data_IF_853227394313
#
_entry.id   IF_853227394313
#
_cell.length_a   1.000
_cell.length_b   1.000
_cell.length_c   1.000
_cell.angle_alpha   90.00
_cell.angle_beta   90.00
_cell.angle_gamma   90.00
#
_symmetry.space_group_name_H-M   'P 1'
#
loop_
_entity.id
_entity.type
_entity.pdbx_description
1 polymer ?
#
# COMPACT_ATOMS: atom_id res chain seq x y z
N UNK A 1 53.28 8.13 -73.70
CA UNK A 1 53.52 9.75 -73.32
C UNK A 1 52.18 10.40 -74.12
N UNK A 2 52.06 11.99 -73.41
CA UNK A 2 51.36 13.11 -74.06
C UNK A 2 49.88 13.30 -73.26
N UNK A 3 49.73 14.55 -72.47
CA UNK A 3 48.99 15.15 -71.33
C UNK A 3 47.72 15.66 -72.64
N UNK A 4 46.49 16.04 -71.96
CA UNK A 4 45.54 16.87 -72.08
C UNK A 4 45.82 17.77 -73.02
N UNK A 5 44.15 18.41 -73.13
CA UNK A 5 44.08 19.74 -72.60
C UNK A 5 42.00 19.84 -72.84
N UNK A 6 42.20 20.24 -71.40
CA UNK A 6 40.77 20.71 -71.42
C UNK A 6 40.27 21.81 -72.32
N UNK A 7 38.74 21.87 -73.30
CA UNK A 7 38.30 23.31 -73.13
C UNK A 7 37.00 23.51 -71.98
N UNK A 8 36.81 24.60 -71.63
CA UNK A 8 35.77 25.12 -70.64
C UNK A 8 34.26 25.33 -71.71
N UNK A 9 33.63 25.00 -71.21
CA UNK A 9 32.06 25.79 -71.47
C UNK A 9 31.10 25.65 -69.93
N UNK A 10 31.05 27.00 -69.55
CA UNK A 10 30.18 26.99 -69.08
C UNK A 10 28.76 27.03 -69.12
N UNK A 11 28.46 26.74 -68.18
CA UNK A 11 26.87 26.99 -68.36
C UNK A 11 25.67 26.54 -66.92
N UNK A 12 25.09 27.76 -66.37
CA UNK A 12 24.53 28.53 -65.15
C UNK A 12 23.66 27.45 -63.95
N UNK A 13 23.80 27.77 -62.99
CA UNK A 13 23.06 27.25 -61.66
C UNK A 13 21.54 27.09 -61.92
N UNK A 14 20.78 26.64 -61.39
CA UNK A 14 19.47 26.61 -61.29
C UNK A 14 19.47 25.96 -59.70
N UNK A 15 19.16 26.97 -59.14
CA UNK A 15 19.05 26.72 -57.68
C UNK A 15 17.53 26.22 -57.33
N UNK A 16 17.13 24.77 -57.24
CA UNK A 16 16.22 23.55 -56.66
C UNK A 16 16.35 23.74 -55.39
N UNK A 17 15.24 24.24 -54.36
CA UNK A 17 15.00 24.62 -53.22
C UNK A 17 14.47 23.21 -52.60
N UNK A 18 15.27 22.06 -52.10
CA UNK A 18 14.51 20.83 -51.88
C UNK A 18 14.00 20.97 -50.24
N UNK A 19 12.57 20.76 -50.16
CA UNK A 19 11.99 20.82 -48.97
C UNK A 19 11.98 19.36 -48.77
N UNK A 20 13.33 19.54 -48.15
CA UNK A 20 13.36 18.61 -46.54
C UNK A 20 12.30 18.30 -45.77
N UNK A 21 11.46 17.50 -45.71
CA UNK A 21 10.10 17.15 -44.84
C UNK A 21 11.44 16.99 -43.55
N UNK A 22 11.48 17.09 -42.54
CA UNK A 22 12.01 16.73 -41.18
C UNK A 22 11.24 15.75 -40.97
N UNK A 23 10.75 14.44 -40.88
CA UNK A 23 10.32 13.61 -40.10
C UNK A 23 11.18 13.68 -39.13
N UNK A 24 10.18 13.95 -37.93
CA UNK A 24 10.60 13.62 -36.75
C UNK A 24 10.56 12.33 -36.21
N UNK A 25 11.11 11.56 -36.13
CA UNK A 25 11.25 10.41 -35.53
C UNK A 25 11.09 10.74 -34.39
N UNK A 26 9.22 10.68 -33.66
CA UNK A 26 8.91 10.79 -32.50
C UNK A 26 9.33 9.53 -31.98
N UNK A 27 10.33 9.68 -30.91
CA UNK A 27 11.17 8.56 -29.77
C UNK A 27 10.10 8.13 -29.19
N UNK A 28 9.23 6.59 -29.04
CA UNK A 28 8.54 6.20 -28.16
C UNK A 28 9.18 6.42 -27.10
N UNK A 29 7.85 7.87 -26.41
CA UNK A 29 7.97 7.68 -24.76
C UNK A 29 7.82 6.33 -24.28
N UNK A 30 9.27 6.11 -23.80
CA UNK A 30 9.55 4.78 -22.81
C UNK A 30 8.41 5.58 -21.72
N UNK A 31 7.56 4.99 -21.42
CA UNK A 31 6.20 4.92 -20.67
C UNK A 31 6.80 4.33 -19.17
N UNK A 32 7.64 4.77 -18.58
CA UNK A 32 8.40 4.98 -17.40
C UNK A 32 7.43 4.04 -16.53
N UNK A 33 8.00 3.02 -16.38
CA UNK A 33 6.95 1.66 -15.76
C UNK A 33 6.52 2.20 -14.46
N UNK A 34 5.36 2.42 -14.05
CA UNK A 34 4.54 3.15 -12.97
C UNK A 34 5.36 2.20 -12.04
N UNK A 35 5.95 2.90 -10.44
CA UNK A 35 6.98 2.01 -9.47
C UNK A 35 5.85 1.79 -8.65
N UNK A 36 5.66 0.16 -8.77
CA UNK A 36 5.09 -0.65 -8.07
C UNK A 36 4.75 -0.40 -6.51
N UNK A 37 3.32 -0.35 -6.62
CA UNK A 37 2.38 0.55 -5.26
C UNK A 37 1.96 -0.27 -4.76
N UNK A 38 1.73 -0.47 -3.27
CA UNK A 38 1.10 -1.47 -2.68
C UNK A 38 0.28 -0.55 -2.03
N UNK A 39 -1.37 -1.32 -1.54
CA UNK A 39 -2.32 -0.36 -0.51
C UNK A 39 -2.24 -1.22 0.78
N UNK A 40 -2.37 -0.51 1.62
CA UNK A 40 -2.34 -1.17 3.00
C UNK A 40 -4.13 -0.34 3.64
N UNK A 41 -4.51 -1.64 4.43
CA UNK A 41 -5.31 -0.94 5.04
C UNK A 41 -5.59 -1.03 6.47
N UNK A 42 -6.23 -0.75 7.27
CA UNK A 42 -6.43 -0.63 9.13
C UNK A 42 -8.12 -1.84 8.97
N UNK A 43 -7.64 -3.11 9.25
CA UNK A 43 -8.60 -4.36 9.69
C UNK A 43 -8.83 -4.37 11.03
N UNK A 44 -9.37 -4.87 11.32
CA UNK A 44 -10.35 -5.46 12.87
C UNK A 44 -11.48 -6.31 12.75
N UNK A 45 -11.14 -6.70 13.91
CA UNK A 45 -12.46 -7.56 14.31
C UNK A 45 -12.40 -7.40 15.72
N UNK A 46 -13.75 -7.31 16.79
CA UNK A 46 -13.73 -6.95 18.05
C UNK A 46 -14.72 -8.34 18.47
N UNK A 47 -14.16 -8.56 20.10
CA UNK A 47 -14.82 -9.70 20.64
C UNK A 47 -16.55 -9.65 20.33
N UNK A 48 -16.94 -8.52 19.69
CA UNK A 48 -18.33 -8.62 19.34
C UNK A 48 -18.47 -8.47 17.94
N UNK A 49 -17.76 -9.28 17.21
CA UNK A 49 -17.67 -9.39 15.66
C UNK A 49 -18.19 -8.01 15.11
N UNK A 50 -17.87 -6.84 15.26
CA UNK A 50 -17.48 -5.69 14.82
C UNK A 50 -16.23 -5.67 13.35
N UNK A 51 -16.73 -5.87 12.23
CA UNK A 51 -15.38 -6.01 11.79
C UNK A 51 -15.31 -4.92 10.40
N UNK A 52 -13.95 -4.28 10.46
CA UNK A 52 -13.88 -4.12 8.69
C UNK A 52 -12.36 -5.47 8.08
N UNK A 53 -13.04 -5.98 7.12
CA UNK A 53 -12.86 -7.30 6.35
C UNK A 53 -11.13 -6.82 5.84
N UNK A 54 -10.58 -7.79 5.45
CA UNK A 54 -9.18 -8.02 4.56
C UNK A 54 -9.88 -7.63 3.19
N UNK A 55 -8.95 -6.57 2.23
CA UNK A 55 -9.37 -6.22 0.90
C UNK A 55 -9.91 -7.74 0.00
N UNK A 56 -9.77 -8.76 -0.13
CA UNK A 56 -9.97 -9.16 -0.82
C UNK A 56 -11.18 -10.42 -0.72
N UNK A 57 -11.81 -9.63 0.70
CA UNK A 57 -13.55 -10.57 0.84
C UNK A 57 -14.49 -9.67 0.39
N UNK A 58 -15.30 -10.35 -0.23
CA UNK A 58 -16.59 -9.91 -0.94
C UNK A 58 -16.89 -8.61 -0.23
N UNK A 59 -17.34 -8.59 1.33
CA UNK A 59 -17.76 -7.84 2.06
C UNK A 59 -17.03 -6.74 2.42
N UNK A 60 -15.92 -6.80 1.70
CA UNK A 60 -14.74 -5.09 2.27
C UNK A 60 -15.19 -4.04 1.75
N UNK A 61 -15.55 -3.37 3.12
CA UNK A 61 -15.91 -1.66 2.40
C UNK A 61 -14.97 -0.54 3.58
N UNK A 62 -15.83 0.32 3.16
CA UNK A 62 -15.15 1.45 3.82
C UNK A 62 -16.16 1.94 5.00
N UNK A 63 -17.14 0.51 5.72
CA UNK A 63 -17.75 0.74 6.91
C UNK A 63 -17.22 -0.60 7.45
N UNK A 64 -17.43 0.18 8.57
CA UNK A 64 -17.87 -1.18 10.03
C UNK A 64 -19.23 -2.15 9.83
N UNK A 65 -19.06 -3.63 10.04
CA UNK A 65 -19.43 -4.29 10.02
C UNK A 65 -20.03 -5.09 11.43
N UNK A 66 -21.14 -5.38 11.14
CA UNK A 66 -21.54 -6.24 12.39
C UNK A 66 -22.49 -7.79 12.04
N UNK A 67 -21.82 -8.72 12.53
CA UNK A 67 -22.82 -10.36 12.25
C UNK A 67 -24.30 -10.32 12.88
N UNK A 68 -23.79 -10.04 14.27
CA UNK A 68 -24.75 -10.35 15.23
C UNK A 68 -25.73 -8.97 15.72
N UNK A 69 -25.08 -8.03 16.16
CA UNK A 69 -25.82 -6.73 16.42
C UNK A 69 -26.06 -5.67 15.12
N UNK A 70 -27.06 -4.83 15.58
CA UNK A 70 -26.89 -4.01 14.49
C UNK A 70 -26.05 -2.91 15.40
N UNK A 71 -25.04 -2.01 13.95
CA UNK A 71 -24.45 -1.07 14.80
C UNK A 71 -25.02 -0.14 14.49
N UNK A 72 -24.78 1.00 15.48
CA UNK A 72 -24.93 2.74 15.76
C UNK A 72 -24.29 3.06 14.44
N UNK A 73 -25.19 4.29 14.26
CA UNK A 73 -24.65 5.02 12.35
C UNK A 73 -23.44 5.06 12.44
N UNK A 74 -22.72 4.77 11.54
CA UNK A 74 -21.23 4.55 10.89
C UNK A 74 -20.80 5.36 10.41
N UNK A 75 -20.50 6.35 11.34
CA UNK A 75 -19.32 7.15 11.14
C UNK A 75 -18.13 7.85 11.05
N UNK A 76 -17.72 6.29 10.81
CA UNK A 76 -16.00 6.05 11.02
C UNK A 76 -14.99 6.25 9.70
N UNK A 77 -14.42 6.87 9.49
CA UNK A 77 -13.69 7.51 8.45
C UNK A 77 -11.90 6.70 8.32
N UNK A 78 -11.90 6.17 7.14
CA UNK A 78 -10.68 5.16 7.08
C UNK A 78 -9.81 5.78 6.86
N UNK A 79 -8.44 5.57 6.85
CA UNK A 79 -7.15 6.09 6.33
C UNK A 79 -6.68 5.24 6.00
N UNK A 80 -6.62 5.02 4.75
CA UNK A 80 -5.91 3.84 4.39
C UNK A 80 -4.42 4.33 3.61
N UNK A 81 -3.67 3.88 3.05
CA UNK A 81 -1.89 3.94 2.51
C UNK A 81 -2.02 3.13 1.20
N UNK A 82 -0.88 4.12 0.57
CA UNK A 82 -0.32 3.61 -0.74
C UNK A 82 0.98 3.89 -0.52
N UNK A 83 1.91 2.70 0.06
CA UNK A 83 2.90 2.24 0.09
C UNK A 83 3.83 1.92 -1.31
N UNK A 84 5.08 2.22 -0.60
CA UNK A 84 6.15 2.07 -2.68
C UNK A 84 7.21 1.45 -2.13
N UNK A 85 7.74 1.21 -3.15
CA UNK A 85 9.22 0.16 -2.73
C UNK A 85 10.18 0.95 -1.96
N UNK A 86 11.08 0.55 -1.08
CA UNK A 86 12.10 0.97 -0.72
C UNK A 86 11.95 0.93 0.73
N UNK A 87 12.31 1.90 1.80
CA UNK A 87 12.53 1.79 3.08
C UNK A 87 11.82 3.25 3.58
N UNK A 88 10.31 3.02 4.11
CA UNK A 88 9.61 4.35 4.31
C UNK A 88 8.43 4.17 5.75
N UNK A 89 8.05 5.28 6.36
CA UNK A 89 6.93 4.98 7.42
C UNK A 89 5.65 5.54 6.86
N UNK A 90 4.78 5.00 6.76
CA UNK A 90 3.32 4.72 6.48
C UNK A 90 2.53 4.93 7.62
N UNK A 91 1.17 5.32 7.73
CA UNK A 91 -0.04 5.57 8.49
C UNK A 91 -0.83 5.10 8.02
N UNK A 92 -1.72 4.27 8.97
CA UNK A 92 -3.15 3.82 8.79
C UNK A 92 -3.92 4.17 9.73
N UNK A 93 -5.42 4.46 9.98
CA UNK A 93 -5.67 4.86 10.91
C UNK A 93 -7.75 5.03 10.70
N UNK A 94 -8.15 5.01 11.79
CA UNK A 94 -9.72 4.66 11.84
C UNK A 94 -9.82 6.17 12.86
N UNK A 95 -10.76 6.85 12.25
CA UNK A 95 -11.38 7.81 13.30
C UNK A 95 -13.50 7.66 13.47
N UNK A 96 -13.01 8.38 14.11
CA UNK A 96 -15.16 8.57 14.34
C UNK A 96 -15.54 7.23 14.50
N UNK A 97 -15.15 6.22 15.39
CA UNK A 97 -15.18 5.25 16.05
C UNK A 97 -16.22 5.22 17.40
N UNK A 98 -16.63 6.12 17.26
CA UNK A 98 -17.26 6.69 18.40
C UNK A 98 -19.09 5.59 18.49
N UNK A 99 -19.82 5.04 19.72
CA UNK A 99 -20.68 4.36 19.69
C UNK A 99 -20.85 2.87 18.79
N UNK A 100 -19.78 3.29 18.08
CA UNK A 100 -19.52 1.65 17.04
C UNK A 100 -19.37 0.36 18.17
N UNK A 101 -17.89 0.64 18.07
CA UNK A 101 -17.28 -0.36 19.23
C UNK A 101 -17.34 -0.18 20.95
N UNK A 102 -17.91 1.23 21.40
CA UNK A 102 -17.78 1.95 22.37
C UNK A 102 -18.16 0.58 23.79
N UNK A 103 -18.95 -0.45 23.34
CA UNK A 103 -19.44 -1.39 24.06
C UNK A 103 -18.81 -2.78 23.92
N UNK A 104 -17.41 -2.65 23.25
CA UNK A 104 -16.17 -3.68 23.18
C UNK A 104 -15.45 -3.10 24.24
N UNK A 105 -15.11 -4.66 24.44
CA UNK A 105 -13.75 -4.54 25.47
C UNK A 105 -12.67 -5.16 24.96
N UNK A 106 -12.70 -5.80 23.65
CA UNK A 106 -11.55 -6.40 23.15
C UNK A 106 -11.37 -6.70 21.69
N UNK A 107 -10.35 -6.77 20.93
CA UNK A 107 -9.83 -6.97 19.61
C UNK A 107 -10.14 -8.49 19.52
N UNK A 108 -10.44 -9.11 18.89
CA UNK A 108 -9.99 -10.81 18.44
C UNK A 108 -8.56 -10.27 17.42
N UNK A 109 -9.27 -9.21 16.82
CA UNK A 109 -7.68 -9.25 15.77
C UNK A 109 -7.76 -7.97 15.68
N UNK A 110 -6.34 -7.18 15.24
CA UNK A 110 -6.36 -5.56 14.71
C UNK A 110 -5.01 -5.92 13.84
N UNK A 111 -5.20 -5.24 12.49
CA UNK A 111 -4.43 -5.95 11.76
C UNK A 111 -3.80 -5.06 10.44
N UNK A 112 -3.01 -4.77 9.99
CA UNK A 112 -2.81 -4.08 8.66
C UNK A 112 -2.66 -5.33 7.58
N UNK A 113 -3.74 -4.74 6.66
CA UNK A 113 -4.21 -5.67 5.43
C UNK A 113 -2.91 -5.16 4.33
N UNK A 114 -2.47 -5.66 3.57
CA UNK A 114 -2.15 -5.26 2.03
C UNK A 114 -2.12 -6.48 1.14
N UNK A 115 -2.08 -5.48 -0.19
CA UNK A 115 -2.83 -6.18 -1.50
C UNK A 115 -0.87 -7.05 -2.06
N UNK A 116 -0.13 -6.82 -0.96
CA UNK A 116 1.52 -7.47 -1.56
C UNK A 116 0.84 -9.15 -1.19
N UNK A 117 1.02 -9.98 -2.11
CA UNK A 117 1.32 -11.75 -2.66
C UNK A 117 1.68 -12.40 -1.28
N UNK A 118 1.11 -13.23 -0.04
CA UNK A 118 1.50 -14.02 0.53
C UNK A 118 3.13 -14.45 0.05
N UNK A 119 3.24 -15.49 -1.11
CA UNK A 119 4.40 -15.62 -1.84
C UNK A 119 5.96 -13.99 -1.78
N UNK A 120 5.30 -13.56 -1.66
CA UNK A 120 6.17 -12.29 -1.75
C UNK A 120 6.95 -11.73 -0.71
N UNK A 121 6.05 -12.52 0.81
CA UNK A 121 6.35 -12.64 2.11
C UNK A 121 7.98 -11.57 2.35
N UNK A 122 8.64 -12.85 2.08
CA UNK A 122 10.44 -13.04 2.17
C UNK A 122 10.71 -11.34 1.49
N UNK A 123 10.16 -10.32 0.46
CA UNK A 123 10.55 -9.07 -0.09
C UNK A 123 10.08 -8.06 0.74
N UNK A 124 9.21 -8.24 1.87
CA UNK A 124 9.32 -7.05 2.78
C UNK A 124 9.66 -7.24 4.75
N UNK A 125 9.47 -5.64 4.88
CA UNK A 125 10.16 -6.42 6.43
C UNK A 125 9.61 -5.17 7.18
N UNK A 126 8.85 -5.38 8.36
CA UNK A 126 8.12 -4.41 9.04
C UNK A 126 8.92 -3.70 10.48
N UNK A 127 9.55 -3.07 10.61
CA UNK A 127 9.65 -2.36 12.24
C UNK A 127 9.04 -1.41 12.86
N UNK A 128 9.21 -0.80 14.04
CA UNK A 128 8.90 0.54 14.40
C UNK A 128 7.49 0.63 14.39
N UNK A 129 6.32 -0.46 14.55
CA UNK A 129 5.36 -0.72 14.70
C UNK A 129 4.70 -0.02 16.28
N UNK A 130 4.30 1.65 15.72
CA UNK A 130 3.80 1.90 17.04
C UNK A 130 1.85 2.29 17.00
N UNK A 131 1.23 1.91 17.86
CA UNK A 131 -0.27 1.63 17.97
C UNK A 131 -0.59 2.58 19.07
N UNK A 132 -1.50 3.42 18.64
CA UNK A 132 -2.30 4.06 19.23
C UNK A 132 -3.61 4.25 19.06
N UNK A 133 -3.83 4.43 20.54
CA UNK A 133 -5.37 4.15 20.99
C UNK A 133 -6.10 5.71 21.20
N UNK A 134 -7.12 6.06 20.88
CA UNK A 134 -7.13 7.89 21.47
C UNK A 134 -6.12 8.77 21.61
N UNK A 135 -5.41 8.57 20.69
CA UNK A 135 -4.17 9.55 20.29
C UNK A 135 -3.20 9.07 21.41
N UNK A 136 -3.28 7.78 22.27
CA UNK A 136 -2.39 7.39 23.20
C UNK A 136 -1.67 6.19 22.39
N UNK A 137 -0.18 6.72 22.67
CA UNK A 137 0.72 5.36 22.37
C UNK A 137 0.20 4.40 23.61
N UNK A 138 -0.31 2.91 22.71
CA UNK A 138 0.01 1.42 23.65
C UNK A 138 0.97 0.77 23.65
N UNK A 139 1.49 0.79 22.42
CA UNK A 139 2.63 0.10 22.26
C UNK A 139 3.36 0.19 21.21
N UNK A 140 4.59 0.34 21.54
CA UNK A 140 5.61 -0.02 20.48
C UNK A 140 5.98 -1.82 19.92
N UNK A 141 5.95 -2.23 18.82
CA UNK A 141 6.73 -3.20 18.34
C UNK A 141 7.90 -3.21 17.32
N UNK A 142 8.96 -3.55 17.92
CA UNK A 142 10.42 -3.56 17.43
C UNK A 142 10.16 -4.23 16.00
N UNK A 143 9.50 -5.21 15.80
CA UNK A 143 9.69 -6.08 14.95
C UNK A 143 8.19 -6.81 14.52
N UNK A 144 7.30 -6.40 13.74
CA UNK A 144 6.15 -6.62 12.99
C UNK A 144 5.87 -8.10 12.77
N UNK A 145 5.09 -8.94 13.15
CA UNK A 145 4.73 -10.57 12.94
C UNK A 145 4.15 -10.16 11.53
N UNK A 146 4.10 -11.31 10.40
CA UNK A 146 3.74 -10.78 9.18
C UNK A 146 3.24 -12.20 9.02
N UNK A 147 1.82 -12.19 8.31
CA UNK A 147 1.23 -13.54 7.24
C UNK A 147 1.67 -13.32 6.14
N UNK A 148 1.31 -14.38 5.19
CA UNK A 148 0.72 -15.97 5.89
C UNK A 148 1.96 -15.95 6.56
N UNK A 149 1.77 -17.32 7.61
CA UNK A 149 2.65 -17.91 8.51
C UNK A 149 3.92 -18.46 8.25
N UNK A 150 4.73 -19.16 8.61
CA UNK A 150 6.08 -19.74 7.93
C UNK A 150 5.62 -20.96 7.62
N UNK A 151 6.03 -21.74 6.08
CA UNK A 151 5.40 -22.34 5.20
C UNK A 151 4.01 -22.20 4.37
N UNK A 152 3.68 -21.07 4.63
CA UNK A 152 2.18 -21.02 4.03
C UNK A 152 2.92 -19.52 3.10
N UNK A 153 2.58 -19.74 1.57
CA UNK A 153 2.32 -18.77 0.50
C UNK A 153 0.93 -17.86 0.17
N UNK A 154 0.16 -18.48 0.16
CA UNK A 154 -1.18 -17.97 -0.44
C UNK A 154 -1.99 -17.05 0.73
N UNK A 155 -2.73 -15.90 -0.07
CA UNK A 155 -3.22 -15.08 0.48
C UNK A 155 -2.17 -13.84 0.02
N UNK A 156 -2.16 -12.51 1.43
CA UNK A 156 -1.80 -11.96 1.12
C UNK A 156 -0.51 -11.28 2.60
N UNK A 157 -0.13 -10.60 2.30
CA UNK A 157 0.96 -10.17 3.91
C UNK A 157 0.13 -9.32 4.03
N UNK A 158 0.16 -9.26 5.94
CA UNK A 158 -0.62 -8.62 6.92
C UNK A 158 0.09 -8.34 7.71
N UNK A 159 0.46 -7.61 8.39
CA UNK A 159 0.77 -6.82 10.16
C UNK A 159 0.02 -7.41 10.95
N UNK A 160 0.51 -8.13 11.87
CA UNK A 160 -0.72 -8.81 12.77
C UNK A 160 -0.26 -7.67 13.95
N UNK A 161 -1.06 -7.14 14.32
CA UNK A 161 -0.86 -6.06 15.64
C UNK A 161 -1.74 -6.72 17.27
N UNK A 162 -3.07 -7.27 17.11
CA UNK A 162 -3.76 -8.37 17.97
C UNK A 162 -4.30 -9.15 17.12
N UNK A 163 -3.92 -10.35 17.79
CA UNK A 163 -4.38 -11.75 17.40
C UNK A 163 -4.49 -12.25 18.26
N UNK A 164 -5.82 -13.26 18.67
CA UNK A 164 -5.95 -14.24 19.61
C UNK A 164 -5.48 -15.70 19.54
N UNK A 165 -5.67 -15.56 18.20
CA UNK A 165 -5.05 -16.82 17.63
C UNK A 165 -3.99 -17.45 16.50
N UNK A 166 -3.00 -16.49 16.85
CA UNK A 166 -1.90 -16.17 16.20
C UNK A 166 -0.41 -16.16 17.58
N UNK A 167 0.25 -17.18 18.40
CA UNK A 167 0.76 -17.50 19.22
C UNK A 167 1.81 -16.45 19.23
N UNK A 168 2.25 -15.89 17.83
CA UNK A 168 3.66 -15.37 17.60
C UNK A 168 3.01 -13.96 17.40
N UNK A 169 2.03 -13.38 17.97
CA UNK A 169 1.75 -12.15 17.79
C UNK A 169 1.83 -11.89 19.63
N UNK A 170 2.32 -10.89 19.67
CA UNK A 170 2.58 -10.74 21.71
C UNK A 170 1.81 -10.15 22.29
N UNK A 171 1.24 -10.23 23.11
CA UNK A 171 -0.16 -9.59 23.86
C UNK A 171 0.52 -8.35 24.90
N UNK A 172 -0.78 -7.58 24.68
CA UNK A 172 -0.34 -6.64 25.52
C UNK A 172 -1.43 -5.59 26.32
N UNK A 173 -1.78 -5.05 27.13
CA UNK A 173 -2.56 -4.28 27.77
C UNK A 173 -3.06 -3.17 27.02
N UNK A 174 -4.06 -2.85 26.79
CA UNK A 174 -4.89 -1.62 26.46
C UNK A 174 -6.14 -1.35 26.86
N UNK A 175 -6.36 -0.08 26.91
CA UNK A 175 -8.17 0.27 26.85
C UNK A 175 -8.45 0.27 25.55
N UNK A 176 -9.85 -0.04 25.40
CA UNK A 176 -10.66 -0.42 24.13
C UNK A 176 -10.59 0.95 23.73
N UNK A 177 -10.09 1.29 22.25
CA UNK A 177 -10.46 2.64 21.70
C UNK A 177 -11.53 3.31 21.83
N UNK A 178 -11.97 4.37 21.60
CA UNK A 178 -14.08 5.21 21.48
C UNK A 178 -13.78 5.58 20.41
N UNK A 179 -12.14 6.46 20.36
CA UNK A 179 -12.45 7.52 19.36
C UNK A 179 -11.53 7.21 17.77
N UNK A 180 -10.65 7.14 17.88
CA UNK A 180 -9.17 7.22 17.43
C UNK A 180 -8.73 5.41 17.12
N UNK A 181 -8.25 4.71 16.25
CA UNK A 181 -7.11 3.43 15.96
C UNK A 181 -6.26 3.99 15.07
N UNK A 182 -4.78 4.60 15.45
CA UNK A 182 -3.74 4.95 14.49
C UNK A 182 -2.68 3.72 14.71
N UNK A 183 -2.54 3.64 13.35
CA UNK A 183 -0.54 2.64 13.17
C UNK A 183 0.27 3.56 12.66
N UNK A 184 1.55 3.16 13.10
CA UNK A 184 2.23 3.77 12.12
C UNK A 184 3.72 2.88 12.48
N UNK A 185 3.80 2.26 10.87
CA UNK A 185 4.71 1.28 10.83
C UNK A 185 6.28 1.75 9.61
N UNK A 186 6.82 1.46 9.67
CA UNK A 186 8.09 1.19 8.98
C UNK A 186 8.43 0.10 8.06
N UNK A 187 8.07 0.20 7.15
CA UNK A 187 8.09 -1.00 5.73
C UNK A 187 9.55 -0.99 5.30
N UNK A 188 9.72 -1.79 4.99
CA UNK A 188 11.09 -1.88 3.91
C UNK A 188 10.46 -2.75 2.70
N UNK A 189 10.19 -2.68 1.19
CA UNK A 189 9.93 -3.36 0.42
C UNK A 189 10.98 -3.58 -0.59
N UNK A 190 11.72 -5.00 -1.31
CA UNK A 190 12.54 -5.06 -2.16
C UNK A 190 12.13 -4.93 -3.70
#
# INVERSE_FOLDING_TARGET
>A
MYFSKFAKKVLAVAVAVAVTASSVVATPSTKKADAASYKAYLCLQTAKFTFRNQHDDAKFSNKLQNTTNKLSKNSVKFKDTTMKKGKKTYTVQLTGLNKCIAKDKTFNTLYVDTNIKGKDKKKVTVTNVNVFFDGKKVKTIKKGVLTPDPGQTDGFVQLQIINMWNSRVAKFKYTMPKKTIKVTYTVKIK
#
